data_IF_303235286481
#
_entry.id   IF_303235286481
#
_cell.length_a   1.000
_cell.length_b   1.000
_cell.length_c   1.000
_cell.angle_alpha   90.00
_cell.angle_beta   90.00
_cell.angle_gamma   90.00
#
_symmetry.space_group_name_H-M   'P 1'
#
loop_
_entity.id
_entity.type
_entity.pdbx_description
1 polymer ?
#
# COMPACT_ATOMS: atom_id res chain seq x y z
N UNK A 1 9.97 -16.07 16.18
CA UNK A 1 9.88 -15.20 15.03
C UNK A 1 9.11 -15.25 13.73
N UNK A 2 7.98 -14.43 13.67
CA UNK A 2 7.72 -14.55 12.35
C UNK A 2 8.91 -14.34 11.13
N UNK A 3 9.22 -14.95 10.96
CA UNK A 3 10.16 -14.94 9.41
C UNK A 3 9.66 -15.28 8.46
N UNK A 4 9.78 -14.84 6.92
CA UNK A 4 9.55 -15.23 5.90
C UNK A 4 8.51 -14.78 5.11
N UNK A 5 8.68 -15.07 3.83
CA UNK A 5 6.95 -14.45 3.26
C UNK A 5 5.99 -14.71 2.80
N UNK A 6 5.32 -14.45 2.55
CA UNK A 6 3.62 -14.64 2.85
C UNK A 6 2.96 -13.84 1.12
N UNK A 7 2.99 -15.04 0.34
CA UNK A 7 2.44 -14.01 -1.13
C UNK A 7 0.72 -15.26 -0.85
N UNK A 8 0.02 -13.69 -1.56
CA UNK A 8 -1.37 -14.30 -1.74
C UNK A 8 -1.65 -13.86 -3.35
N UNK A 9 -2.23 -15.02 -3.80
CA UNK A 9 -2.60 -14.83 -4.92
C UNK A 9 -3.54 -15.06 -5.46
N UNK A 10 -4.51 -14.44 -6.39
CA UNK A 10 -5.89 -15.31 -6.85
C UNK A 10 -7.33 -15.28 -6.36
N UNK A 11 -7.20 -14.46 -5.34
CA UNK A 11 -8.07 -14.42 -4.14
C UNK A 11 -8.72 -13.34 -2.91
N UNK A 12 -9.48 -13.44 -2.74
CA UNK A 12 -10.73 -12.38 -1.57
C UNK A 12 -10.59 -12.83 -0.40
N UNK A 13 -9.77 -11.53 0.19
CA UNK A 13 -10.02 -11.67 1.61
C UNK A 13 -10.81 -10.81 1.87
N UNK A 14 -11.52 -11.05 3.30
CA UNK A 14 -13.02 -10.37 3.88
C UNK A 14 -11.92 -9.29 5.00
N UNK A 15 -11.42 -9.99 5.70
CA UNK A 15 -10.76 -9.38 6.92
C UNK A 15 -9.25 -10.53 7.22
N UNK A 16 -7.75 -9.31 7.33
CA UNK A 16 -6.57 -10.16 7.73
C UNK A 16 -6.12 -9.23 8.66
N UNK A 17 -5.24 -9.97 9.66
CA UNK A 17 -4.53 -9.30 10.36
C UNK A 17 -2.83 -9.63 10.32
N UNK A 18 -1.77 -9.43 9.85
CA UNK A 18 -0.67 -9.78 9.17
C UNK A 18 0.80 -9.02 9.79
N UNK A 19 1.32 -9.52 10.12
CA UNK A 19 2.17 -9.08 11.51
C UNK A 19 3.56 -9.77 11.14
N UNK A 20 4.26 -9.77 10.17
CA UNK A 20 5.73 -9.86 9.59
C UNK A 20 7.08 -9.27 10.11
N UNK A 21 7.57 -9.56 10.91
CA UNK A 21 9.13 -9.50 11.69
C UNK A 21 10.44 -9.04 10.64
N UNK A 22 10.33 -10.31 9.84
CA UNK A 22 11.44 -10.30 8.45
C UNK A 22 10.42 -10.93 7.29
N UNK A 23 10.30 -10.29 6.10
CA UNK A 23 9.91 -11.17 5.24
C UNK A 23 9.38 -9.95 4.48
N UNK A 24 8.69 -10.91 3.02
CA UNK A 24 8.13 -9.56 2.34
C UNK A 24 6.83 -10.10 2.24
N UNK A 25 5.89 -9.15 1.71
CA UNK A 25 4.52 -9.93 1.66
C UNK A 25 3.66 -9.20 0.16
N UNK A 26 3.50 -10.05 -0.44
CA UNK A 26 3.26 -9.88 -1.86
C UNK A 26 1.81 -10.20 -2.10
N UNK A 27 0.32 -9.41 -2.56
CA UNK A 27 -0.44 -9.46 -3.35
C UNK A 27 -0.24 -9.24 -5.04
N UNK A 28 -0.93 -10.57 -5.44
CA UNK A 28 -1.60 -10.57 -6.70
C UNK A 28 -3.05 -10.99 -7.59
N UNK A 29 -3.50 -10.26 -7.82
CA UNK A 29 -4.73 -10.53 -8.66
C UNK A 29 -6.01 -10.69 -7.20
N UNK A 30 -5.66 -9.47 -5.80
CA UNK A 30 -6.09 -9.93 -4.56
C UNK A 30 -7.67 -8.99 -4.83
N UNK A 31 -8.52 -9.11 -3.81
CA UNK A 31 -9.52 -8.29 -3.25
C UNK A 31 -9.54 -8.51 -2.11
N UNK A 32 -8.96 -7.39 -0.85
CA UNK A 32 -8.49 -7.49 0.21
C UNK A 32 -9.50 -6.43 0.89
N UNK A 33 -10.53 -6.50 2.05
CA UNK A 33 -10.82 -5.96 2.58
C UNK A 33 -9.84 -5.99 4.35
N UNK A 34 -10.36 -4.95 4.61
CA UNK A 34 -10.14 -4.99 6.32
C UNK A 34 -8.51 -5.24 6.68
N UNK A 35 -7.78 -5.21 5.94
CA UNK A 35 -6.54 -5.22 6.04
C UNK A 35 -5.92 -4.63 7.59
N UNK A 36 -5.30 -5.27 8.30
CA UNK A 36 -4.41 -4.70 9.42
C UNK A 36 -2.94 -5.22 9.17
N UNK A 37 -1.74 -4.53 8.38
CA UNK A 37 -0.38 -5.15 8.09
C UNK A 37 0.64 -4.35 8.66
N UNK A 38 1.62 -5.21 9.24
CA UNK A 38 2.59 -4.45 10.16
C UNK A 38 4.07 -5.50 9.11
N UNK A 39 5.05 -4.93 9.15
CA UNK A 39 5.88 -5.58 8.56
C UNK A 39 7.43 -4.66 9.08
N UNK A 40 8.06 -5.66 9.93
CA UNK A 40 8.85 -4.86 10.65
C UNK A 40 10.20 -4.33 9.81
N UNK A 41 10.82 -5.42 8.79
CA UNK A 41 11.35 -5.08 8.20
C UNK A 41 10.96 -5.93 6.61
N UNK A 42 11.54 -6.04 5.24
CA UNK A 42 10.72 -6.34 4.28
C UNK A 42 9.76 -5.39 3.55
N UNK A 43 10.15 -5.79 2.36
CA UNK A 43 9.03 -5.17 1.22
C UNK A 43 7.95 -5.74 0.97
N UNK A 44 6.96 -4.87 0.79
CA UNK A 44 5.05 -5.05 0.48
C UNK A 44 5.27 -4.98 -1.63
N UNK A 45 4.82 -6.04 -2.12
CA UNK A 45 4.59 -5.49 -3.53
C UNK A 45 2.73 -5.96 -3.46
N UNK A 46 2.24 -5.27 -4.45
CA UNK A 46 0.99 -5.37 -4.91
C UNK A 46 0.22 -5.27 -6.10
N UNK A 47 0.01 -6.37 -6.96
CA UNK A 47 0.14 -5.93 -8.46
C UNK A 47 -1.59 -6.51 -8.87
N UNK A 48 -2.23 -5.96 -9.76
CA UNK A 48 -4.00 -6.03 -10.06
C UNK A 48 -4.47 -6.36 -8.44
N UNK A 49 -4.45 -5.70 -7.55
CA UNK A 49 -4.99 -5.30 -6.32
C UNK A 49 -5.80 -4.11 -5.96
N UNK A 50 -7.39 -4.97 -5.61
CA UNK A 50 -8.15 -4.22 -4.59
C UNK A 50 -7.82 -3.74 -3.36
N UNK A 51 -7.65 -2.90 -3.03
CA UNK A 51 -7.88 -2.59 -1.20
C UNK A 51 -8.91 -1.55 -1.02
N UNK A 52 -9.53 -2.40 0.22
CA UNK A 52 -10.59 -1.74 0.84
C UNK A 52 -10.64 -1.55 2.45
N UNK A 53 -10.79 -0.51 2.95
CA UNK A 53 -10.62 -0.38 4.30
C UNK A 53 -9.38 -0.80 5.08
N UNK A 54 -8.69 -0.56 4.44
CA UNK A 54 -6.94 -1.34 4.38
C UNK A 54 -5.68 -0.54 4.91
N UNK A 55 -4.93 -1.11 6.44
CA UNK A 55 -4.07 -0.35 6.55
C UNK A 55 -2.82 -0.99 6.83
N UNK A 56 -1.83 -0.39 6.31
CA UNK A 56 -0.50 -1.09 5.79
C UNK A 56 0.29 -0.17 6.48
N UNK A 57 1.62 -1.02 6.97
CA UNK A 57 2.96 -0.38 7.96
C UNK A 57 3.84 -0.93 7.74
N UNK A 58 4.95 -0.30 7.26
CA UNK A 58 6.08 -1.09 6.75
C UNK A 58 7.44 -0.15 7.33
N UNK A 59 8.19 -0.53 8.20
CA UNK A 59 8.88 -0.31 9.30
C UNK A 59 10.20 0.07 8.83
N UNK A 60 10.95 -0.69 7.76
CA UNK A 60 12.03 -0.73 7.09
C UNK A 60 11.88 -1.94 5.61
N UNK A 61 11.72 -0.70 4.46
CA UNK A 61 11.59 -1.75 3.05
C UNK A 61 10.28 -1.01 2.20
N UNK A 62 10.66 -1.31 1.09
CA UNK A 62 9.77 -0.62 -0.19
C UNK A 62 8.35 -0.81 0.23
N UNK A 63 6.94 -0.13 -0.26
CA UNK A 63 6.08 -0.37 -1.19
C UNK A 63 6.28 -0.16 -2.92
N UNK A 64 5.82 -1.27 -3.27
CA UNK A 64 5.69 -1.28 -4.90
C UNK A 64 4.19 -1.53 -5.22
N UNK A 65 3.70 -0.99 -6.35
CA UNK A 65 2.39 -1.93 -6.87
C UNK A 65 1.77 -1.45 -8.13
N UNK A 66 1.11 -2.31 -8.39
CA UNK A 66 0.61 -1.55 -10.26
C UNK A 66 -0.82 -2.48 -10.34
N UNK A 67 -1.27 -1.75 -11.04
CA UNK A 67 -3.10 -1.57 -11.57
C UNK A 67 -4.09 -1.98 -10.39
N UNK A 68 -3.37 -0.78 -9.22
CA UNK A 68 -4.08 -0.54 -7.52
C UNK A 68 -5.31 0.14 -7.62
N UNK A 69 -6.41 -0.21 -7.07
CA UNK A 69 -7.49 -0.20 -6.91
C UNK A 69 -7.88 0.48 -5.18
N UNK A 70 -8.31 1.40 -4.69
CA UNK A 70 -8.85 1.72 -3.42
C UNK A 70 -9.80 2.46 -3.50
N UNK A 71 -10.84 1.30 -2.69
CA UNK A 71 -12.01 1.77 -2.17
C UNK A 71 -12.39 2.07 -0.71
N UNK A 72 -13.38 2.85 -0.35
CA UNK A 72 -13.50 3.19 1.36
C UNK A 72 -11.88 4.19 1.55
N UNK A 73 -11.56 3.73 2.87
CA UNK A 73 -10.71 4.48 3.76
C UNK A 73 -9.39 3.44 3.77
N UNK A 74 -7.95 3.64 3.03
CA UNK A 74 -6.96 3.09 3.14
C UNK A 74 -5.62 3.84 3.07
N UNK A 75 -4.96 3.27 4.45
CA UNK A 75 -3.75 3.63 4.80
C UNK A 75 -2.34 3.19 4.03
N UNK A 76 -1.16 3.62 4.14
CA UNK A 76 0.05 3.01 3.72
C UNK A 76 0.81 4.17 4.56
N UNK A 77 1.69 3.59 5.45
CA UNK A 77 2.32 4.19 6.34
C UNK A 77 3.91 3.70 6.13
N UNK A 78 5.25 3.96 5.65
CA UNK A 78 6.04 3.87 5.59
C UNK A 78 7.42 4.79 6.21
N UNK A 79 7.83 4.07 7.29
CA UNK A 79 9.28 4.87 7.89
C UNK A 79 10.24 5.26 6.75
N UNK A 80 10.83 4.21 6.72
CA UNK A 80 12.38 3.87 5.45
C UNK A 80 11.92 3.23 4.51
N UNK A 81 11.69 3.75 3.18
CA UNK A 81 11.75 3.24 1.83
C UNK A 81 10.83 3.73 1.27
N UNK A 82 11.02 3.79 -0.31
CA UNK A 82 10.27 4.13 -1.18
C UNK A 82 9.11 3.56 -1.03
N UNK A 83 8.00 4.58 -1.74
CA UNK A 83 6.53 3.98 -1.79
C UNK A 83 6.49 4.51 -3.43
N UNK A 84 6.21 3.48 -4.69
CA UNK A 84 5.72 3.56 -5.86
C UNK A 84 4.61 2.70 -6.38
N UNK A 85 3.81 3.36 -6.42
CA UNK A 85 2.28 3.11 -7.30
C UNK A 85 1.45 3.42 -8.26
N UNK A 86 1.49 2.60 -9.49
CA UNK A 86 0.50 3.09 -10.24
C UNK A 86 -1.34 2.74 -9.72
N UNK A 87 -2.15 3.94 -10.55
CA UNK A 87 -3.70 3.09 -10.11
C UNK A 87 -4.48 2.71 -11.71
N UNK A 88 -5.35 1.80 -11.16
CA UNK A 88 -5.55 1.80 -12.28
C UNK A 88 -7.37 2.43 -12.42
N UNK A 89 -7.71 2.73 -10.95
CA UNK A 89 -9.15 3.70 -10.76
C UNK A 89 -8.56 4.93 -10.16
N UNK A 90 -8.81 5.75 -10.76
CA UNK A 90 -8.47 7.45 -10.40
C UNK A 90 -9.49 8.27 -9.81
N UNK A 91 -10.42 7.41 -9.41
CA UNK A 91 -11.17 8.04 -8.61
C UNK A 91 -11.41 7.76 -7.09
N UNK A 92 -10.11 8.75 -6.77
CA UNK A 92 -9.71 8.61 -5.15
C UNK A 92 -8.90 9.51 -4.70
N UNK A 93 -9.45 10.23 -3.44
CA UNK A 93 -8.83 11.31 -2.85
C UNK A 93 -7.34 10.87 -2.11
N UNK A 94 -6.55 11.70 -2.52
CA UNK A 94 -5.14 10.95 -2.05
C UNK A 94 -4.41 12.10 -1.50
N UNK A 95 -3.48 11.90 0.11
CA UNK A 95 -2.92 12.83 0.11
C UNK A 95 -1.89 12.13 1.10
N UNK A 96 -0.39 12.20 0.29
CA UNK A 96 0.86 12.03 0.51
C UNK A 96 1.56 13.02 1.10
N UNK A 97 2.09 12.58 1.76
CA UNK A 97 3.07 13.70 2.36
C UNK A 97 4.71 12.33 2.65
N UNK A 98 5.39 12.62 2.19
CA UNK A 98 6.75 12.55 2.44
C UNK A 98 7.97 13.70 3.27
N UNK A 99 8.24 13.02 4.33
CA UNK A 99 9.26 13.89 5.29
C UNK A 99 10.32 14.04 4.88
N UNK A 100 10.92 13.27 4.69
CA UNK A 100 12.49 13.24 4.01
C UNK A 100 12.98 12.92 2.75
N UNK A 101 11.95 12.92 1.97
CA UNK A 101 11.85 12.24 0.72
C UNK A 101 11.00 13.38 -0.33
N UNK A 102 10.64 13.24 -1.75
CA UNK A 102 9.76 13.85 -2.91
C UNK A 102 8.66 13.37 -3.13
N UNK A 103 8.03 13.41 -3.27
CA UNK A 103 6.16 13.33 -3.52
C UNK A 103 5.92 14.00 -4.51
N UNK A 104 5.84 12.90 -5.36
CA UNK A 104 5.29 13.29 -7.02
C UNK A 104 4.09 12.81 -7.56
N UNK A 105 3.38 12.82 -7.96
CA UNK A 105 1.95 12.77 -8.38
C UNK A 105 1.79 13.08 -9.95
N UNK A 106 1.45 12.30 -10.93
CA UNK A 106 1.75 12.62 -12.16
C UNK A 106 0.60 12.00 -12.44
N UNK A 107 -0.78 11.74 -11.90
CA UNK A 107 -1.47 11.27 -12.22
C UNK A 107 -2.82 11.85 -12.40
N UNK A 108 -4.14 11.82 -13.28
CA UNK A 108 -5.19 12.63 -13.07
C UNK A 108 -5.82 12.06 -12.50
N UNK A 109 -5.88 12.24 -11.27
CA UNK A 109 -6.71 12.25 -9.74
C UNK A 109 -8.44 12.85 -10.22
N UNK A 110 -9.49 11.79 -9.60
CA UNK A 110 -10.98 12.76 -9.79
C UNK A 110 -11.01 12.47 -8.47
N UNK A 111 -11.43 13.39 -7.37
CA UNK A 111 -11.55 13.67 -6.13
C UNK A 111 -12.83 13.05 -5.76
N UNK A 112 -12.59 12.15 -4.61
CA UNK A 112 -13.78 11.32 -4.17
C UNK A 112 -14.09 11.37 -2.71
N UNK A 113 -15.39 11.45 -2.38
CA UNK A 113 -15.51 11.53 -0.81
C UNK A 113 -15.59 10.58 -0.57
N UNK A 114 -15.67 9.70 -0.75
CA UNK A 114 -16.01 7.92 -0.48
C UNK A 114 -14.79 7.47 -0.36
N UNK A 115 -13.41 7.62 -1.69
CA UNK A 115 -12.57 6.10 -1.29
C UNK A 115 -11.56 8.03 -1.37
N UNK A 116 -10.60 7.34 0.18
CA UNK A 116 -9.64 7.77 0.37
C UNK A 116 -8.37 6.70 0.64
N UNK A 117 -6.81 7.74 0.00
CA UNK A 117 -5.63 6.88 0.16
C UNK A 117 -4.66 7.75 0.77
N UNK A 118 -4.25 7.15 1.76
CA UNK A 118 -3.38 8.73 2.62
C UNK A 118 -2.13 7.46 2.61
N UNK A 119 -0.84 8.01 2.08
CA UNK A 119 0.41 7.42 2.17
C UNK A 119 1.25 8.59 3.12
N UNK A 120 2.23 7.98 3.70
CA UNK A 120 2.97 8.80 4.52
C UNK A 120 4.48 7.83 4.38
N UNK A 121 5.59 8.89 4.24
CA UNK A 121 6.78 7.89 4.28
C UNK A 121 7.94 9.16 4.80
N UNK A 122 8.21 8.85 6.10
CA UNK A 122 9.41 9.59 7.18
C UNK A 122 10.61 9.82 5.98
N UNK A 123 11.07 8.09 6.12
CA UNK A 123 12.51 8.38 5.14
C UNK A 123 12.33 7.58 3.74
N UNK A 124 12.10 8.61 2.69
CA UNK A 124 11.87 7.80 1.22
C UNK A 124 11.15 8.65 0.05
N UNK A 125 10.74 8.36 -0.99
CA UNK A 125 10.50 9.21 -2.23
C UNK A 125 8.55 8.31 -2.43
N UNK A 126 8.15 9.32 -2.78
CA UNK A 126 6.44 8.98 -2.72
C UNK A 126 6.40 9.08 -4.45
N UNK A 127 6.00 8.14 -5.17
CA UNK A 127 5.48 8.14 -6.54
C UNK A 127 4.26 7.81 -6.55
N UNK A 128 3.36 8.42 -7.26
CA UNK A 128 1.80 8.03 -7.92
C UNK A 128 1.53 8.32 -8.99
N UNK A 129 1.00 7.15 -10.23
CA UNK A 129 1.09 6.96 -11.26
C UNK A 129 -0.15 6.31 -11.88
#
# INVERSE_FOLDING_TARGET
>A
MASGNLDLNNSTIKQSNIDLKVGDLTFTEMTVNNLKAHLAVGSVESNDTLFANSDLSITLGDYTGNNLVFNGHNKLDVTSGDVEISLKNHTVNVQADSHSGETEITNNLKNSKDNTLTITSDLGDIYIE
#
